data_IF_962772713080
#
_entry.id   IF_962772713080
#
_cell.length_a   1.000
_cell.length_b   1.000
_cell.length_c   1.000
_cell.angle_alpha   90.00
_cell.angle_beta   90.00
_cell.angle_gamma   90.00
#
_symmetry.space_group_name_H-M   'P 1'
#
loop_
_entity.id
_entity.type
_entity.pdbx_description
1 polymer ?
#
# COMPACT_ATOMS: atom_id res chain seq x y z
N UNK A 1 -14.68 4.65 -2.22
CA UNK A 1 -14.43 6.48 -2.77
C UNK A 1 -13.33 6.54 -2.13
N UNK A 2 -12.12 6.65 -3.24
CA UNK A 2 -10.68 7.47 -2.30
C UNK A 2 -10.74 8.81 -2.81
N UNK A 3 -9.72 9.33 -2.19
CA UNK A 3 -9.73 10.47 -1.87
C UNK A 3 -7.87 10.94 -0.74
N UNK A 4 -7.24 12.12 -1.61
CA UNK A 4 -5.77 12.16 -1.16
C UNK A 4 -6.05 12.67 0.40
N UNK A 5 -5.65 12.40 1.29
CA UNK A 5 -5.45 12.73 3.05
C UNK A 5 -4.28 13.96 2.85
N UNK A 6 -4.44 14.78 2.96
CA UNK A 6 -3.16 15.81 3.56
C UNK A 6 -3.31 16.09 5.23
N UNK A 7 -3.76 15.55 5.93
CA UNK A 7 -4.27 15.83 7.60
C UNK A 7 -3.42 14.49 7.69
N UNK A 8 -2.20 14.61 8.61
CA UNK A 8 -1.23 13.54 8.79
C UNK A 8 -1.24 13.34 10.21
N UNK A 9 -2.12 14.37 10.91
CA UNK A 9 -2.39 13.78 12.51
C UNK A 9 -3.52 12.76 12.45
N UNK A 10 -4.56 12.64 11.32
CA UNK A 10 -5.80 11.38 10.81
C UNK A 10 -5.04 10.61 10.35
N UNK A 11 -3.71 10.45 9.50
CA UNK A 11 -3.11 9.46 9.05
C UNK A 11 -2.47 8.77 10.09
N UNK A 12 -1.53 9.42 11.19
CA UNK A 12 -0.99 9.00 12.15
C UNK A 12 -2.24 8.68 13.17
N UNK A 13 -3.43 8.57 13.73
CA UNK A 13 -4.08 8.04 14.30
C UNK A 13 -4.73 6.96 13.70
N UNK A 14 -5.00 6.67 12.55
CA UNK A 14 -5.06 5.56 11.58
C UNK A 14 -4.39 4.58 11.52
N UNK A 15 -3.27 4.69 11.29
CA UNK A 15 -1.97 4.05 11.19
C UNK A 15 -1.46 3.49 12.74
N UNK A 16 -1.54 3.86 13.60
CA UNK A 16 -1.41 3.36 14.99
C UNK A 16 -2.50 2.69 15.71
N UNK A 17 -3.77 2.78 14.54
CA UNK A 17 -4.75 1.29 15.22
C UNK A 17 -3.86 0.19 15.44
N UNK A 18 -4.16 -0.43 16.46
CA UNK A 18 -2.91 -1.75 16.86
C UNK A 18 -3.47 -2.81 15.71
N UNK A 19 -4.74 -3.28 15.35
CA UNK A 19 -5.13 -3.87 13.80
C UNK A 19 -4.12 -3.56 12.09
N UNK A 20 -3.50 -2.18 12.47
CA UNK A 20 -2.88 -1.90 11.06
C UNK A 20 -1.35 -1.49 11.47
N UNK A 21 -1.14 -1.13 12.51
CA UNK A 21 0.29 -1.00 13.12
C UNK A 21 0.97 -2.34 13.30
N UNK A 22 0.36 -3.43 13.39
CA UNK A 22 1.64 -4.51 13.22
C UNK A 22 1.68 -5.21 12.48
N UNK A 23 0.91 -4.20 10.83
CA UNK A 23 1.70 -4.64 9.59
C UNK A 23 2.13 -3.54 8.45
N UNK A 24 2.46 -2.66 9.75
CA UNK A 24 2.80 -1.17 9.08
C UNK A 24 4.33 -1.10 9.19
N UNK A 25 4.51 -1.78 10.24
CA UNK A 25 5.86 -1.87 10.59
C UNK A 25 7.13 -3.26 10.85
N UNK A 26 8.66 -3.54 10.88
CA UNK A 26 9.07 -4.81 11.13
C UNK A 26 9.17 -5.27 12.46
N UNK A 27 9.14 -6.33 12.45
CA UNK A 27 9.49 -7.02 13.65
C UNK A 27 10.49 -5.91 14.76
N UNK A 28 10.04 -5.56 15.88
CA UNK A 28 10.70 -5.15 16.95
C UNK A 28 10.84 -3.43 16.47
N UNK A 29 10.26 -2.61 16.03
CA UNK A 29 10.03 -1.44 15.52
C UNK A 29 8.66 -0.44 16.36
N UNK A 30 8.81 0.21 16.42
CA UNK A 30 8.07 1.42 17.39
C UNK A 30 7.57 1.78 16.25
N UNK A 31 5.70 1.70 15.88
CA UNK A 31 4.58 2.55 15.06
C UNK A 31 4.95 3.97 15.16
N UNK A 32 5.10 4.64 16.33
CA UNK A 32 5.43 6.00 16.70
C UNK A 32 6.49 6.37 16.52
N UNK A 33 7.56 5.63 16.01
CA UNK A 33 8.67 6.32 15.55
C UNK A 33 8.34 6.81 14.06
N UNK A 34 7.67 5.72 13.29
CA UNK A 34 6.99 6.39 11.89
C UNK A 34 6.97 7.98 11.91
N UNK A 35 7.25 8.28 10.59
CA UNK A 35 7.20 9.43 10.02
C UNK A 35 6.16 9.66 8.94
N UNK A 36 5.34 10.47 9.31
CA UNK A 36 3.89 10.49 8.19
C UNK A 36 4.00 11.93 7.47
N UNK A 37 4.11 12.03 6.29
CA UNK A 37 5.33 12.61 5.15
C UNK A 37 3.89 12.86 4.17
N UNK A 38 4.00 13.78 4.03
CA UNK A 38 2.70 14.11 2.66
C UNK A 38 3.66 15.54 1.38
N UNK A 39 4.20 15.22 0.82
CA UNK A 39 4.80 16.08 0.04
C UNK A 39 4.22 15.56 -1.51
N UNK A 40 5.68 16.38 -2.44
CA UNK A 40 5.50 15.80 -3.76
C UNK A 40 5.94 14.19 -4.22
N UNK A 41 6.32 13.69 -3.50
CA UNK A 41 6.59 12.54 -3.48
C UNK A 41 5.70 11.37 -2.49
N UNK A 42 5.63 11.59 -1.75
CA UNK A 42 4.91 10.94 -0.74
C UNK A 42 3.67 11.22 -0.45
N UNK A 43 2.64 10.15 -0.77
CA UNK A 43 1.12 10.92 -0.54
C UNK A 43 0.57 9.54 0.24
N UNK A 44 -0.74 9.72 0.46
CA UNK A 44 -1.97 9.19 1.23
C UNK A 44 -2.99 9.29 1.34
N UNK A 45 -3.58 8.43 0.94
CA UNK A 45 -4.91 8.24 0.62
C UNK A 45 -6.16 7.76 1.44
N UNK A 46 -7.11 8.38 1.22
CA UNK A 46 -8.27 7.30 2.53
C UNK A 46 -9.31 6.82 1.47
N UNK A 47 -9.33 5.44 2.07
CA UNK A 47 -10.32 4.69 1.34
C UNK A 47 -12.33 4.92 2.20
N UNK A 48 -13.34 5.67 1.61
CA UNK A 48 -14.19 5.79 2.40
C UNK A 48 -15.28 4.84 1.77
N UNK A 49 -16.02 3.95 2.91
CA UNK A 49 -16.94 3.12 2.10
C UNK A 49 -18.31 3.45 3.25
N UNK A 50 -19.32 3.62 2.56
CA UNK A 50 -20.66 4.04 3.07
C UNK A 50 -20.21 5.08 4.35
N UNK A 51 -19.73 6.00 4.07
CA UNK A 51 -19.53 7.32 5.14
C UNK A 51 -18.72 6.90 5.91
N UNK A 52 -17.92 5.91 6.33
CA UNK A 52 -16.79 5.45 7.03
C UNK A 52 -15.51 5.15 6.21
N UNK A 53 -14.41 6.17 6.96
CA UNK A 53 -12.69 5.94 6.37
C UNK A 53 -12.24 4.08 7.07
N UNK A 54 -12.26 3.77 6.36
CA UNK A 54 -12.43 1.64 6.55
C UNK A 54 -10.62 1.55 6.17
N UNK A 55 -10.21 2.63 4.72
CA UNK A 55 -8.66 2.04 4.53
C UNK A 55 -7.78 3.32 4.69
N UNK A 56 -6.41 2.76 4.16
CA UNK A 56 -5.88 3.60 4.05
C UNK A 56 -4.72 3.55 3.32
N UNK A 57 -4.39 3.98 2.24
CA UNK A 57 -3.42 4.12 0.96
C UNK A 57 -1.90 4.92 1.26
N UNK A 58 -0.56 4.40 1.39
CA UNK A 58 0.20 5.04 1.27
C UNK A 58 1.06 4.70 0.18
N UNK A 59 1.07 5.94 -0.91
CA UNK A 59 1.85 5.58 -1.84
C UNK A 59 3.01 6.56 -2.01
N UNK A 60 4.23 6.10 -2.98
CA UNK A 60 5.52 7.50 -2.33
C UNK A 60 6.18 6.93 -4.53
N UNK A 61 6.58 7.92 -4.90
CA UNK A 61 7.47 7.90 -6.13
C UNK A 61 8.87 7.13 -6.03
N UNK A 62 9.24 6.04 -6.19
CA UNK A 62 10.82 5.54 -5.90
C UNK A 62 11.42 6.14 -7.25
N UNK A 63 11.44 6.42 -8.42
CA UNK A 63 11.87 6.82 -9.76
C UNK A 63 11.05 7.49 -10.55
N UNK A 64 11.62 7.91 -11.38
CA UNK A 64 10.94 9.02 -12.49
C UNK A 64 9.87 8.06 -13.10
N UNK A 65 9.20 6.49 -13.16
CA UNK A 65 9.16 6.15 -13.83
C UNK A 65 7.92 5.17 -12.91
N UNK A 66 8.25 5.00 -11.49
CA UNK A 66 7.28 3.74 -11.10
C UNK A 66 7.14 4.50 -9.47
N UNK A 67 6.39 3.81 -9.30
CA UNK A 67 5.66 4.04 -7.74
C UNK A 67 5.28 3.16 -7.16
N UNK A 68 5.35 3.17 -5.76
CA UNK A 68 5.12 1.92 -4.61
C UNK A 68 4.16 2.23 -3.86
N UNK A 69 3.22 1.59 -3.35
CA UNK A 69 1.69 2.09 -2.87
C UNK A 69 1.92 0.72 -1.74
N UNK A 70 1.25 0.77 -0.45
CA UNK A 70 1.27 -0.08 0.28
C UNK A 70 -0.61 0.29 1.03
N UNK A 71 -1.71 -0.85 0.87
CA UNK A 71 -3.07 -0.61 1.33
C UNK A 71 -3.11 -0.99 2.66
N UNK A 72 -3.75 -0.40 3.39
CA UNK A 72 -4.46 -0.65 4.76
C UNK A 72 -5.82 -0.92 4.64
N UNK A 73 -6.13 -1.86 5.51
CA UNK A 73 -7.33 -2.10 5.76
C UNK A 73 -8.23 -2.32 7.14
N UNK A 74 -9.22 -1.89 7.60
CA UNK A 74 -9.99 -2.61 9.02
C UNK A 74 -10.30 -3.68 8.72
N UNK A 75 -9.81 -4.76 9.35
CA UNK A 75 -10.23 -6.22 9.56
C UNK A 75 -11.78 -6.11 9.29
N UNK A 76 -12.53 -5.37 10.13
CA UNK A 76 -14.08 -5.84 9.58
C UNK A 76 -14.48 -5.23 8.53
N UNK A 77 -13.66 -4.63 7.59
CA UNK A 77 -14.04 -4.22 6.05
C UNK A 77 -13.00 -4.94 4.87
N UNK A 78 -12.11 -5.75 5.42
CA UNK A 78 -11.45 -6.62 4.36
C UNK A 78 -11.58 -7.13 3.29
N UNK A 79 -13.15 -7.78 3.38
CA UNK A 79 -13.99 -7.98 1.93
C UNK A 79 -14.24 -6.75 0.94
N UNK A 80 -14.06 -5.58 1.44
CA UNK A 80 -13.25 -4.26 0.36
C UNK A 80 -12.17 -4.20 0.02
N UNK A 81 -11.28 -4.99 0.18
CA UNK A 81 -9.63 -4.70 0.24
C UNK A 81 -9.48 -4.67 -1.50
N UNK A 82 -9.96 -5.59 -1.98
CA UNK A 82 -9.73 -5.77 -3.50
C UNK A 82 -10.40 -4.34 -4.44
N UNK A 83 -11.67 -3.85 -3.87
CA UNK A 83 -12.44 -2.86 -4.25
C UNK A 83 -11.92 -1.47 -3.95
N UNK A 84 -11.13 -1.10 -2.83
CA UNK A 84 -10.25 -0.24 -2.52
C UNK A 84 -8.92 -0.58 -3.41
N UNK A 85 -8.32 -1.19 -3.62
CA UNK A 85 -7.19 -1.14 -4.47
C UNK A 85 -7.56 -1.03 -5.83
N UNK A 86 -8.64 -1.54 -6.55
CA UNK A 86 -9.23 -1.01 -7.80
C UNK A 86 -9.60 0.47 -7.94
N UNK A 87 -10.09 0.97 -6.99
CA UNK A 87 -10.49 2.56 -6.72
C UNK A 87 -9.14 3.17 -6.52
N UNK A 88 -8.10 2.57 -5.93
CA UNK A 88 -6.79 2.96 -6.42
C UNK A 88 -5.65 2.85 -7.79
N UNK A 89 -6.22 2.31 -8.22
CA UNK A 89 -5.56 1.70 -9.28
C UNK A 89 -6.16 2.96 -10.82
N UNK A 90 -7.63 3.13 -10.24
CA UNK A 90 -8.60 4.25 -11.29
C UNK A 90 -7.56 5.31 -11.40
N UNK A 91 -8.30 5.81 -9.51
CA UNK A 91 -7.16 7.33 -9.00
C UNK A 91 -6.03 7.19 -9.69
N UNK A 92 -5.03 6.72 -9.87
CA UNK A 92 -4.04 6.57 -10.21
C UNK A 92 -3.44 6.94 -11.54
N UNK A 93 -4.05 6.54 -12.53
CA UNK A 93 -4.57 6.67 -13.66
C UNK A 93 -5.05 8.01 -14.23
N UNK A 94 -5.81 8.48 -13.78
CA UNK A 94 -6.63 9.61 -13.82
C UNK A 94 -5.97 11.11 -12.87
N UNK A 95 -5.24 10.71 -12.41
CA UNK A 95 -4.52 11.94 -11.31
C UNK A 95 -3.06 11.81 -11.71
N UNK A 96 -2.28 10.81 -11.20
CA UNK A 96 -0.74 10.56 -11.59
C UNK A 96 -0.03 10.87 -12.88
N UNK A 97 1.00 11.84 -12.97
CA UNK A 97 1.41 12.43 -14.10
C UNK A 97 1.84 10.60 -15.24
N UNK A 98 1.44 10.95 -16.19
CA UNK A 98 1.49 9.72 -17.11
C UNK A 98 3.14 8.93 -17.48
N UNK A 99 3.97 9.52 -17.12
CA UNK A 99 5.46 9.27 -17.04
C UNK A 99 5.76 8.30 -15.91
N UNK A 100 4.85 8.40 -14.90
CA UNK A 100 4.69 7.74 -13.76
C UNK A 100 3.60 6.28 -14.44
N UNK A 101 4.35 5.38 -15.08
CA UNK A 101 3.62 3.99 -15.71
C UNK A 101 3.69 2.39 -15.09
N UNK A 102 4.38 2.53 -13.76
CA UNK A 102 4.11 1.60 -12.92
C UNK A 102 4.08 1.93 -11.91
N UNK A 103 3.36 0.69 -11.00
CA UNK A 103 2.72 0.42 -9.60
C UNK A 103 3.43 -0.91 -8.98
N UNK A 104 4.64 -0.66 -8.12
CA UNK A 104 4.94 -2.08 -7.77
C UNK A 104 4.57 -2.11 -5.89
N UNK A 105 4.01 -3.22 -5.47
CA UNK A 105 4.40 -3.73 -4.05
C UNK A 105 6.09 -4.63 -3.59
N UNK A 106 6.21 -4.50 -2.54
CA UNK A 106 7.15 -5.37 -1.71
C UNK A 106 6.54 -5.98 -0.48
N UNK A 107 5.98 -7.07 -0.57
CA UNK A 107 5.42 -8.09 0.36
C UNK A 107 6.51 -8.99 0.69
N UNK A 108 5.95 -9.50 2.24
CA UNK A 108 7.23 -9.94 3.04
C UNK A 108 6.66 -11.69 2.37
N UNK A 109 7.45 -12.65 2.47
CA UNK A 109 7.28 -14.13 1.46
C UNK A 109 6.34 -14.52 2.60
N UNK A 110 5.72 -14.25 4.03
CA UNK A 110 4.98 -15.57 5.26
C UNK A 110 3.36 -14.46 4.51
N UNK A 111 3.21 -13.32 4.24
CA UNK A 111 1.86 -12.50 4.29
C UNK A 111 1.52 -13.21 2.70
N UNK A 112 1.42 -14.20 2.96
CA UNK A 112 0.46 -15.07 1.70
C UNK A 112 -0.79 -14.26 1.59
N UNK A 113 -1.47 -14.14 2.71
CA UNK A 113 -2.77 -13.27 2.31
C UNK A 113 -2.83 -12.09 1.23
N UNK A 114 -1.61 -11.01 1.30
CA UNK A 114 -1.60 -9.82 0.91
C UNK A 114 -0.61 -10.10 -0.42
N UNK A 115 -0.27 -11.42 -0.67
CA UNK A 115 0.67 -11.18 -1.74
C UNK A 115 -0.67 -11.92 -3.00
N UNK A 116 -1.45 -13.11 -2.46
CA UNK A 116 -2.52 -13.57 -2.87
C UNK A 116 -3.76 -11.89 -3.59
N UNK A 117 -3.82 -11.18 -2.35
CA UNK A 117 -4.90 -9.99 -3.00
C UNK A 117 -4.17 -9.51 -3.92
N UNK A 118 -2.57 -8.93 -4.08
CA UNK A 118 -1.75 -7.97 -5.36
C UNK A 118 -2.45 -9.10 -6.48
N UNK A 119 -2.45 -10.36 -6.60
CA UNK A 119 -2.41 -11.43 -7.68
C UNK A 119 -3.68 -10.70 -8.26
N UNK A 120 -4.98 -11.34 -7.48
CA UNK A 120 -6.35 -11.17 -7.56
C UNK A 120 -6.44 -9.49 -7.99
N UNK A 121 -5.96 -8.39 -7.88
CA UNK A 121 -6.05 -6.83 -8.20
C UNK A 121 -5.06 -6.89 -9.53
N UNK A 122 -4.46 -8.02 -10.07
CA UNK A 122 -3.62 -8.16 -11.43
C UNK A 122 -2.32 -7.73 -10.83
N UNK A 123 -1.66 -7.76 -10.03
CA UNK A 123 -0.41 -7.90 -10.21
C UNK A 123 0.33 -8.52 -10.54
N UNK A 124 1.80 -9.10 -11.07
CA UNK A 124 2.66 -9.52 -11.21
C UNK A 124 3.76 -9.63 -10.85
N UNK A 125 3.92 -11.17 -10.73
CA UNK A 125 5.40 -11.30 -9.90
C UNK A 125 6.71 -10.98 -10.82
N UNK A 126 7.55 -10.47 -10.01
CA UNK A 126 8.64 -9.73 -10.73
C UNK A 126 10.13 -9.64 -10.26
N UNK A 127 10.22 -10.55 -9.46
CA UNK A 127 11.23 -11.13 -8.48
C UNK A 127 11.17 -10.65 -7.11
N UNK A 128 12.36 -11.25 -6.39
CA UNK A 128 12.63 -11.56 -4.73
C UNK A 128 13.61 -10.81 -3.78
N UNK A 129 13.31 -9.80 -3.75
CA UNK A 129 14.06 -9.19 -2.51
C UNK A 129 14.58 -9.71 -1.09
N UNK A 130 15.99 -10.13 -1.87
CA UNK A 130 16.25 -11.35 -0.62
C UNK A 130 16.34 -10.84 1.12
N UNK A 131 16.14 -11.28 1.59
CA UNK A 131 16.40 -10.80 3.47
C UNK A 131 16.24 -9.42 3.68
N UNK A 132 15.14 -9.25 3.17
CA UNK A 132 14.79 -7.27 3.18
C UNK A 132 14.00 -6.90 4.60
N UNK A 133 13.29 -8.03 4.65
CA UNK A 133 12.26 -7.53 5.90
C UNK A 133 12.75 -8.56 6.97
N UNK A 134 12.17 -7.99 8.17
CA UNK A 134 13.00 -8.43 9.42
C UNK A 134 11.01 -9.08 10.17
N UNK A 135 11.27 -10.36 10.20
CA UNK A 135 10.53 -10.89 11.32
C UNK A 135 10.64 -11.42 12.25
N UNK A 136 9.57 -11.76 13.01
CA UNK A 136 9.95 -12.49 14.40
C UNK A 136 10.85 -13.90 13.98
N UNK A 137 10.80 -14.22 13.22
CA UNK A 137 12.14 -15.51 13.16
C UNK A 137 13.19 -15.41 12.60
N UNK A 138 13.73 -13.99 11.99
CA UNK A 138 14.73 -13.54 11.72
C UNK A 138 14.61 -12.75 10.15
N UNK A 139 15.14 -12.56 9.41
CA UNK A 139 15.06 -12.10 8.28
C UNK A 139 14.84 -12.69 7.05
N UNK A 140 13.92 -12.11 6.16
CA UNK A 140 12.93 -12.94 5.27
C UNK A 140 13.01 -12.08 4.24
N UNK A 141 12.50 -12.82 3.00
CA UNK A 141 12.37 -12.29 1.53
C UNK A 141 11.09 -11.49 1.68
N UNK A 142 11.12 -10.39 0.80
CA UNK A 142 9.85 -10.20 -0.06
C UNK A 142 9.79 -10.16 -1.33
N UNK A 143 8.37 -11.22 -1.62
CA UNK A 143 7.61 -10.71 -2.91
C UNK A 143 7.81 -9.56 -3.96
N UNK A 144 8.51 -9.06 -4.94
CA UNK A 144 7.97 -8.07 -5.56
C UNK A 144 7.01 -8.10 -6.72
N UNK A 145 5.91 -7.76 -6.55
CA UNK A 145 5.05 -7.76 -7.87
C UNK A 145 4.96 -5.99 -8.29
N UNK A 146 4.05 -6.21 -9.69
CA UNK A 146 4.16 -4.65 -10.27
C UNK A 146 3.26 -5.07 -11.21
N UNK A 147 2.53 -3.82 -11.53
CA UNK A 147 1.52 -3.42 -12.48
C UNK A 147 1.83 -2.16 -13.32
N UNK A 148 1.51 -2.27 -14.65
CA UNK A 148 1.95 -1.32 -15.28
C UNK A 148 0.22 -0.96 -15.54
N UNK A 149 0.55 0.85 -15.82
CA UNK A 149 -0.92 1.70 -15.93
C UNK A 149 -1.48 1.23 -17.40
N UNK A 150 -0.67 0.50 -18.19
CA UNK A 150 -1.87 0.19 -19.01
C UNK A 150 -2.32 -1.54 -18.76
N UNK A 151 -1.93 -2.35 -17.93
CA UNK A 151 -2.79 -3.37 -17.07
C UNK A 151 -3.84 -2.77 -16.44
N UNK A 152 -3.47 -1.59 -15.69
CA UNK A 152 -4.67 -1.15 -14.70
C UNK A 152 -5.99 -0.36 -15.75
N UNK A 153 -5.36 -0.13 -16.58
CA UNK A 153 -6.81 0.24 -17.65
C UNK A 153 -7.52 -0.41 -18.87
N UNK A 154 -7.41 -2.20 -18.11
CA UNK A 154 -7.81 -3.07 -18.97
C UNK A 154 -9.41 -3.57 -18.36
#
# INVERSE_FOLDING_TARGET
MIKVCRDMSFVRDFMLLPEIARYAVEYGADPQDEEFICNGRNGWLIYNHNGLDVGMIKFYLCTGTMGMFHPYILRAHKSKYNEMVQEFFKWFVEEVPEQICKLNVAIPKQFKGAINAAEVAGMKHEGVDRLSYLSKDGPCDRMLLGITRREMNK
#
